data_IF_771814168582
#
_entry.id   IF_771814168582
#
_cell.length_a   1.000
_cell.length_b   1.000
_cell.length_c   1.000
_cell.angle_alpha   90.00
_cell.angle_beta   90.00
_cell.angle_gamma   90.00
#
_symmetry.space_group_name_H-M   'P 1'
#
loop_
_entity.id
_entity.type
_entity.pdbx_description
1 polymer ?
#
# COMPACT_ATOMS: atom_id res chain seq x y z
N UNK A 1 -9.58 -8.19 7.86
CA UNK A 1 -10.32 -7.51 6.44
C UNK A 1 -11.27 -6.81 7.10
N UNK A 2 -11.47 -5.47 6.84
CA UNK A 2 -12.32 -4.55 7.39
C UNK A 2 -13.40 -4.74 5.75
N UNK A 3 -14.13 -5.65 6.09
CA UNK A 3 -15.33 -5.45 5.04
C UNK A 3 -16.50 -4.07 5.28
N UNK A 4 -16.72 -3.01 5.01
CA UNK A 4 -16.74 -1.74 5.34
C UNK A 4 -17.42 -1.61 4.37
N UNK A 5 -19.28 -1.76 4.65
CA UNK A 5 -20.67 -1.85 3.90
C UNK A 5 -20.68 -0.38 3.63
N UNK A 6 -20.46 0.39 2.51
CA UNK A 6 -20.74 1.34 1.88
C UNK A 6 -22.64 1.43 1.61
N UNK A 7 -23.46 1.53 2.46
CA UNK A 7 -24.69 1.22 2.37
C UNK A 7 -25.24 2.11 2.50
N UNK A 8 -24.87 3.65 2.27
CA UNK A 8 -25.92 4.99 2.03
C UNK A 8 -24.65 6.28 2.02
N UNK A 9 -24.49 6.74 0.74
CA UNK A 9 -23.77 7.71 0.77
C UNK A 9 -23.28 9.18 2.03
N UNK A 10 -24.06 8.65 3.01
CA UNK A 10 -23.85 9.91 4.04
C UNK A 10 -23.56 8.91 5.60
N UNK A 11 -23.41 7.71 5.50
CA UNK A 11 -23.10 6.96 6.65
C UNK A 11 -22.32 5.91 6.48
N UNK A 12 -21.46 5.47 7.73
CA UNK A 12 -20.24 4.93 7.57
C UNK A 12 -20.71 4.38 8.93
N UNK A 13 -20.97 2.48 8.93
CA UNK A 13 -20.94 1.98 9.94
C UNK A 13 -19.94 0.84 9.83
N UNK A 14 -19.16 0.93 11.43
CA UNK A 14 -17.76 0.30 11.82
C UNK A 14 -18.39 -1.12 12.22
N UNK A 15 -17.40 -1.96 11.86
CA UNK A 15 -17.31 -3.38 12.11
C UNK A 15 -18.16 -3.66 13.88
N UNK A 16 -17.70 -2.61 14.95
CA UNK A 16 -18.29 -2.48 16.03
C UNK A 16 -19.70 -1.63 16.15
N UNK A 17 -20.45 -2.21 15.03
CA UNK A 17 -21.56 -1.43 15.18
C UNK A 17 -21.86 0.23 15.16
N UNK A 18 -21.00 1.04 15.37
CA UNK A 18 -20.52 2.52 15.45
C UNK A 18 -20.73 3.17 14.30
N UNK A 19 -21.73 3.98 14.49
CA UNK A 19 -22.39 4.93 13.20
C UNK A 19 -21.78 6.35 13.18
N UNK A 20 -20.78 6.58 12.19
CA UNK A 20 -20.53 7.79 11.45
C UNK A 20 -21.04 8.61 10.56
N UNK A 21 -21.33 9.85 10.62
CA UNK A 21 -22.59 10.68 9.48
C UNK A 21 -21.20 11.49 9.00
N UNK A 22 -21.20 11.28 7.43
CA UNK A 22 -20.62 12.13 6.45
C UNK A 22 -20.91 13.61 6.77
N UNK A 23 -19.76 14.66 7.08
CA UNK A 23 -19.83 15.87 7.59
C UNK A 23 -18.95 16.78 6.30
N UNK A 24 -18.01 16.41 6.21
CA UNK A 24 -17.31 17.26 4.95
C UNK A 24 -16.53 16.79 4.02
N UNK A 25 -16.47 16.95 2.81
CA UNK A 25 -15.29 16.68 1.90
C UNK A 25 -14.16 17.55 1.49
N UNK A 26 -12.94 16.35 1.62
CA UNK A 26 -11.63 17.05 1.42
C UNK A 26 -10.60 16.82 0.23
N UNK A 27 -10.59 18.07 -0.71
CA UNK A 27 -10.07 17.93 -1.87
C UNK A 27 -8.34 18.37 -1.80
N UNK A 28 -7.71 17.26 -2.31
CA UNK A 28 -5.80 17.99 -2.62
C UNK A 28 -5.66 17.45 -3.67
N UNK A 29 -5.04 18.75 -4.68
CA UNK A 29 -4.83 19.23 -5.69
C UNK A 29 -2.93 18.65 -6.07
N UNK A 30 -2.42 17.68 -6.69
CA UNK A 30 -1.30 17.23 -6.81
C UNK A 30 -0.66 18.07 -7.75
N UNK A 31 1.30 18.18 -8.09
CA UNK A 31 1.57 19.00 -8.81
C UNK A 31 1.22 18.16 -10.24
N UNK A 32 0.60 17.24 -10.55
CA UNK A 32 0.04 16.82 -12.23
C UNK A 32 -1.84 16.67 -12.34
N UNK A 33 -1.92 17.77 -11.50
CA UNK A 33 -3.50 18.20 -11.62
C UNK A 33 -4.01 16.86 -11.63
N UNK A 34 -4.24 16.37 -10.27
CA UNK A 34 -4.93 15.54 -9.42
C UNK A 34 -5.36 15.81 -8.50
N UNK A 35 -6.72 15.13 -8.90
CA UNK A 35 -7.35 15.50 -7.31
C UNK A 35 -7.76 14.28 -6.08
N UNK A 36 -7.62 14.54 -5.53
CA UNK A 36 -7.72 13.47 -4.55
C UNK A 36 -8.92 14.17 -3.51
N UNK A 37 -10.28 13.01 -3.79
CA UNK A 37 -11.27 13.42 -2.77
C UNK A 37 -11.15 12.39 -1.45
N UNK A 38 -11.03 12.89 -0.36
CA UNK A 38 -11.00 12.45 0.90
C UNK A 38 -12.50 12.66 1.56
N UNK A 39 -13.56 11.74 1.56
CA UNK A 39 -14.82 12.07 2.60
C UNK A 39 -14.32 11.62 3.74
N UNK A 40 -14.44 12.77 5.08
CA UNK A 40 -14.74 12.98 6.07
C UNK A 40 -16.23 12.84 6.87
N UNK A 41 -15.92 11.65 7.75
CA UNK A 41 -17.13 11.11 8.49
C UNK A 41 -16.95 11.22 10.27
N UNK A 42 -17.59 11.58 11.04
CA UNK A 42 -17.57 11.76 12.53
C UNK A 42 -18.55 11.09 13.01
N UNK A 43 -18.29 10.24 14.24
CA UNK A 43 -19.23 9.92 15.17
C UNK A 43 -19.60 11.06 16.24
N UNK A 44 -20.73 11.61 16.36
CA UNK A 44 -21.56 12.25 17.36
C UNK A 44 -21.93 11.62 18.93
N UNK A 45 -21.92 10.12 19.14
CA UNK A 45 -21.74 9.53 20.05
C UNK A 45 -20.80 9.52 21.02
N UNK A 46 -19.63 10.10 20.48
CA UNK A 46 -18.61 9.90 20.87
C UNK A 46 -18.31 11.37 21.58
N UNK A 47 -19.45 12.24 21.93
CA UNK A 47 -19.24 13.17 22.22
C UNK A 47 -19.98 13.49 24.09
N UNK A 48 -20.71 12.10 24.59
CA UNK A 48 -20.77 12.20 26.14
C UNK A 48 -20.21 12.22 27.20
N UNK A 49 -19.07 12.69 27.19
CA UNK A 49 -18.15 12.67 28.24
C UNK A 49 -16.90 13.67 28.24
N UNK A 50 -16.78 14.76 27.68
CA UNK A 50 -16.21 15.66 26.95
C UNK A 50 -15.00 15.19 25.85
N UNK A 51 -15.09 14.18 24.98
CA UNK A 51 -14.42 13.52 24.47
C UNK A 51 -14.10 14.34 23.04
N UNK A 52 -12.83 14.36 21.97
CA UNK A 52 -12.86 15.51 20.70
C UNK A 52 -13.89 13.84 19.75
N UNK A 53 -14.53 14.71 18.86
CA UNK A 53 -15.02 13.85 18.42
C UNK A 53 -13.91 13.21 17.18
N UNK A 54 -14.41 11.34 17.54
CA UNK A 54 -13.98 10.95 16.16
C UNK A 54 -14.01 11.08 14.89
N UNK A 55 -13.62 10.83 14.06
CA UNK A 55 -13.34 11.32 12.98
C UNK A 55 -12.50 10.00 12.08
N UNK A 56 -13.26 9.97 10.96
CA UNK A 56 -12.58 9.11 10.03
C UNK A 56 -12.36 9.52 8.21
N UNK A 57 -11.40 9.13 7.79
CA UNK A 57 -11.19 9.89 6.54
C UNK A 57 -10.86 8.43 5.55
N UNK A 58 -11.95 8.85 4.32
CA UNK A 58 -11.87 7.65 3.42
C UNK A 58 -11.71 8.19 2.53
N UNK A 59 -10.85 7.74 1.74
CA UNK A 59 -11.19 7.68 0.34
C UNK A 59 -11.06 6.47 -0.72
N UNK A 60 -12.53 6.68 -1.69
CA UNK A 60 -13.34 5.92 -2.09
C UNK A 60 -11.98 5.02 -3.30
N UNK A 61 -11.49 5.75 -4.28
CA UNK A 61 -10.60 5.75 -4.94
C UNK A 61 -9.55 4.41 -4.40
N UNK A 62 -8.84 4.71 -3.28
CA UNK A 62 -7.72 3.95 -2.61
C UNK A 62 -8.94 3.05 -2.23
N UNK A 63 -9.51 2.55 -1.62
CA UNK A 63 -10.50 1.72 -1.37
C UNK A 63 -10.52 0.55 -2.24
N UNK A 64 -11.18 1.23 -3.63
CA UNK A 64 -11.41 0.51 -4.64
C UNK A 64 -10.14 -0.54 -5.13
N UNK A 65 -9.29 0.54 -5.42
CA UNK A 65 -8.08 -0.51 -6.15
C UNK A 65 -7.17 -1.29 -4.66
N UNK A 66 -7.76 -1.22 -3.47
CA UNK A 66 -7.18 -2.04 -2.54
C UNK A 66 -7.46 -3.12 -2.82
N UNK A 67 -9.49 -2.94 -2.63
CA UNK A 67 -9.76 -3.92 -2.83
C UNK A 67 -9.61 -4.89 -3.91
N UNK A 68 -9.36 -4.48 -5.29
CA UNK A 68 -9.14 -5.03 -6.20
C UNK A 68 -8.08 -5.93 -6.14
N UNK A 69 -7.05 -5.39 -5.74
CA UNK A 69 -5.81 -5.50 -5.61
C UNK A 69 -5.34 -6.91 -4.51
N UNK A 70 -6.07 -6.94 -3.48
CA UNK A 70 -7.08 -7.70 -2.65
C UNK A 70 -6.74 -9.14 -3.39
N UNK A 71 -8.06 -9.07 -4.29
CA UNK A 71 -8.47 -9.95 -4.98
C UNK A 71 -7.65 -11.17 -5.76
N UNK A 72 -6.73 -10.05 -6.62
CA UNK A 72 -5.71 -10.44 -7.48
C UNK A 72 -4.45 -11.15 -6.43
N UNK A 73 -4.37 -10.89 -4.99
CA UNK A 73 -2.98 -11.60 -4.35
C UNK A 73 -3.91 -12.40 -3.42
N UNK A 74 -4.79 -12.61 -3.18
CA UNK A 74 -5.29 -13.95 -2.51
C UNK A 74 -5.55 -14.88 -3.58
N UNK A 75 -5.64 -14.77 -5.03
CA UNK A 75 -6.34 -15.78 -6.13
C UNK A 75 -5.42 -16.74 -6.02
N UNK A 76 -5.29 -18.07 -6.54
CA UNK A 76 -4.26 -19.01 -7.18
C UNK A 76 -3.28 -18.99 -7.71
N UNK A 77 -3.38 -18.06 -8.67
CA UNK A 77 -2.54 -17.31 -9.90
C UNK A 77 -2.08 -16.52 -8.76
N UNK A 78 -2.42 -15.41 -7.98
CA UNK A 78 -1.44 -14.35 -7.57
C UNK A 78 -0.57 -14.67 -6.16
N UNK A 79 -1.35 -15.58 -5.35
CA UNK A 79 0.14 -16.65 -4.75
C UNK A 79 1.11 -17.44 -5.08
N UNK A 80 0.46 -18.20 -6.26
CA UNK A 80 1.58 -18.78 -7.07
C UNK A 80 2.79 -17.31 -7.93
N UNK A 81 2.46 -16.14 -8.49
CA UNK A 81 3.30 -15.27 -8.92
C UNK A 81 4.01 -14.67 -7.60
N UNK A 82 3.57 -14.58 -6.35
CA UNK A 82 4.21 -14.31 -5.20
C UNK A 82 5.43 -15.42 -4.67
N UNK A 83 4.99 -16.82 -4.63
CA UNK A 83 5.90 -17.60 -4.26
C UNK A 83 6.98 -17.90 -5.45
N UNK A 84 6.98 -17.58 -6.83
CA UNK A 84 7.89 -17.57 -7.91
C UNK A 84 9.05 -16.50 -8.00
N UNK A 85 8.21 -15.11 -7.56
CA UNK A 85 8.76 -13.88 -6.88
C UNK A 85 9.80 -13.98 -5.83
N UNK A 86 8.86 -14.85 -5.02
CA UNK A 86 10.24 -14.90 -3.73
C UNK A 86 11.34 -16.02 -3.89
N UNK A 87 11.19 -17.14 -4.78
CA UNK A 87 12.12 -17.89 -4.90
C UNK A 87 12.83 -17.40 -5.96
N UNK A 88 12.76 -17.03 -7.07
CA UNK A 88 13.69 -16.04 -8.31
C UNK A 88 14.29 -14.73 -7.22
N UNK A 89 13.61 -14.32 -6.43
CA UNK A 89 14.65 -13.23 -4.98
C UNK A 89 15.69 -13.67 -4.52
N UNK A 90 15.21 -14.69 -4.22
CA UNK A 90 16.35 -15.90 -3.18
C UNK A 90 17.27 -16.32 -3.74
N UNK A 91 16.79 -16.70 -5.26
CA UNK A 91 17.99 -17.23 -6.21
C UNK A 91 19.08 -16.36 -6.39
N UNK A 92 18.66 -15.26 -6.79
CA UNK A 92 19.37 -14.33 -7.47
C UNK A 92 20.81 -13.15 -5.68
N UNK A 93 19.35 -13.31 -5.07
CA UNK A 93 19.88 -12.60 -3.55
C UNK A 93 21.22 -13.58 -3.45
N UNK A 94 21.03 -15.24 -2.91
CA UNK A 94 22.46 -15.90 -2.83
C UNK A 94 23.25 -15.73 -3.74
N UNK A 95 23.04 -15.71 -5.10
CA UNK A 95 24.39 -15.76 -5.80
C UNK A 95 24.86 -14.42 -6.10
N UNK A 96 24.32 -13.38 -5.67
CA UNK A 96 24.64 -11.68 -5.30
C UNK A 96 26.26 -11.88 -3.76
N UNK A 97 25.22 -12.91 -2.95
CA UNK A 97 25.72 -12.68 -1.43
C UNK A 97 27.07 -13.54 -1.64
N UNK A 98 26.62 -14.70 -1.55
CA UNK A 98 27.60 -16.13 -1.56
C UNK A 98 28.58 -16.05 -2.82
N UNK A 99 28.07 -16.21 -3.86
CA UNK A 99 28.88 -16.07 -5.00
C UNK A 99 29.48 -15.19 -5.19
N UNK A 100 29.48 -13.79 -5.31
CA UNK A 100 30.10 -12.79 -5.46
C UNK A 100 30.84 -12.18 -4.18
N UNK A 101 30.44 -12.85 -2.86
CA UNK A 101 30.75 -11.84 -1.94
C UNK A 101 30.38 -10.47 -1.72
N UNK A 102 29.43 -10.19 -2.22
CA UNK A 102 28.47 -8.74 -2.42
C UNK A 102 27.53 -8.58 -1.51
N UNK A 103 28.30 -8.00 -0.12
CA UNK A 103 27.46 -8.25 1.09
C UNK A 103 26.61 -7.14 1.21
N UNK A 104 26.83 -6.02 0.82
CA UNK A 104 26.26 -4.54 0.77
C UNK A 104 26.06 -3.24 -0.41
N UNK A 105 25.22 -2.55 -0.89
CA UNK A 105 25.69 -1.22 -1.04
C UNK A 105 27.08 -0.35 -0.44
N UNK A 106 27.91 0.21 -1.21
CA UNK A 106 28.52 0.82 -1.24
C UNK A 106 28.47 2.12 -1.63
N UNK A 107 27.82 2.29 -2.27
CA UNK A 107 27.40 3.81 -2.40
C UNK A 107 25.85 3.64 -1.68
N UNK A 108 25.65 5.39 -1.75
CA UNK A 108 24.37 6.23 -1.13
C UNK A 108 23.61 6.78 -2.16
N UNK A 109 22.37 6.84 -1.72
CA UNK A 109 21.96 7.69 -2.70
C UNK A 109 20.78 7.28 -3.67
N UNK A 110 19.92 7.42 -4.34
CA UNK A 110 18.74 6.83 -5.42
C UNK A 110 19.55 6.38 -6.46
N UNK A 111 20.33 7.29 -7.24
CA UNK A 111 21.06 7.10 -8.67
C UNK A 111 22.10 6.40 -8.53
N UNK A 112 23.14 6.42 -7.29
CA UNK A 112 24.18 5.87 -7.35
C UNK A 112 23.95 4.24 -7.03
N UNK A 113 23.19 3.99 -6.38
CA UNK A 113 21.96 2.65 -6.32
C UNK A 113 21.84 2.17 -7.18
N UNK A 114 21.14 3.00 -7.83
CA UNK A 114 20.42 2.51 -9.08
C UNK A 114 21.64 1.92 -10.09
N UNK A 115 22.51 2.57 -10.17
CA UNK A 115 24.06 2.55 -11.19
C UNK A 115 24.79 1.21 -10.45
N UNK A 116 24.37 1.26 -9.09
CA UNK A 116 25.18 -0.08 -8.58
C UNK A 116 24.28 -1.59 -9.04
N UNK A 117 23.42 -1.34 -8.73
CA UNK A 117 22.28 -2.58 -9.21
C UNK A 117 22.36 -2.73 -10.35
N UNK A 118 22.44 -1.72 -11.65
CA UNK A 118 22.17 -2.49 -12.81
C UNK A 118 24.02 -3.63 -12.94
N UNK A 119 24.92 -2.41 -12.93
CA UNK A 119 26.26 -3.45 -12.90
C UNK A 119 26.41 -4.60 -12.28
N UNK A 120 25.86 -4.61 -11.48
CA UNK A 120 26.25 -5.87 -10.43
C UNK A 120 25.07 -7.18 -11.41
N UNK A 121 23.85 -6.70 -12.22
CA UNK A 121 22.91 -7.81 -12.66
C UNK A 121 23.55 -7.60 -13.36
N UNK A 122 24.39 -6.97 -14.60
CA UNK A 122 25.20 -6.85 -15.67
C UNK A 122 26.78 -7.86 -15.18
N UNK A 123 27.07 -7.82 -14.27
CA UNK A 123 27.52 -8.74 -13.69
C UNK A 123 27.19 -10.36 -13.17
N UNK A 124 26.30 -10.37 -12.98
CA UNK A 124 25.54 -11.80 -12.78
C UNK A 124 24.93 -12.24 -13.88
N UNK A 125 24.81 -12.06 -15.42
CA UNK A 125 24.23 -11.95 -16.23
C UNK A 125 25.76 -12.65 -16.79
N UNK A 126 26.63 -12.23 -17.39
CA UNK A 126 27.98 -12.97 -17.72
C UNK A 126 28.94 -13.59 -16.90
N UNK A 127 28.47 -13.63 -15.58
CA UNK A 127 29.03 -14.91 -14.60
C UNK A 127 27.69 -16.02 -15.01
N UNK A 128 27.05 -16.43 -15.81
CA UNK A 128 26.19 -17.27 -15.86
C UNK A 128 26.72 -18.87 -16.70
#
# INVERSE_FOLDING_TARGET
MIQCIFENRYEYISKKGKEFIRCNDRYRKRKIEYITITKVYRSFDWNKEGQKTKGIYIAETFQKYREEFLKSIISDQGIEERINRSIQAEGAFSKIKSGLNYNRFHHRGKENIISEICLLSIGLNLNT
#
